data_IF_802512093494
#
_entry.id   IF_802512093494
#
_cell.length_a   1.000
_cell.length_b   1.000
_cell.length_c   1.000
_cell.angle_alpha   90.00
_cell.angle_beta   90.00
_cell.angle_gamma   90.00
#
_symmetry.space_group_name_H-M   'P 1'
#
loop_
_entity.id
_entity.type
_entity.pdbx_description
1 polymer ?
#
# COMPACT_ATOMS: atom_id res chain seq x y z
N UNK A 1 -9.46 -12.04 -7.33
CA UNK A 1 -8.69 -11.18 -7.08
C UNK A 1 -9.45 -9.78 -6.45
N UNK A 2 -9.42 -9.80 -5.56
CA UNK A 2 -10.28 -8.05 -5.62
C UNK A 2 -9.84 -7.43 -4.38
N UNK A 3 -10.08 -6.37 -4.08
CA UNK A 3 -9.73 -5.32 -3.15
C UNK A 3 -9.41 -5.51 -1.73
N UNK A 4 -8.42 -5.84 -1.00
CA UNK A 4 -8.27 -6.26 0.39
C UNK A 4 -7.18 -7.33 0.07
N UNK A 5 -6.95 -8.01 -1.09
CA UNK A 5 -6.16 -9.39 -1.08
C UNK A 5 -4.74 -8.84 -1.12
N UNK A 6 -3.48 -9.25 -0.80
CA UNK A 6 -2.67 -9.50 -0.79
C UNK A 6 -1.82 -10.18 -2.04
N UNK A 7 -0.88 -9.16 -3.24
CA UNK A 7 -0.67 -10.20 -4.63
C UNK A 7 0.67 -9.96 -4.54
N UNK A 8 1.58 -10.87 -5.43
CA UNK A 8 2.66 -10.92 -5.78
C UNK A 8 2.85 -9.65 -7.16
N UNK A 9 3.76 -8.96 -7.42
CA UNK A 9 3.28 -8.29 -8.36
C UNK A 9 5.26 -7.80 -8.73
N UNK A 10 5.40 -8.13 -10.03
CA UNK A 10 6.49 -8.11 -10.85
C UNK A 10 7.43 -6.30 -10.68
N UNK A 11 8.41 -5.92 -10.16
CA UNK A 11 8.80 -4.52 -9.26
C UNK A 11 10.47 -4.41 -10.22
N UNK A 12 10.92 -3.40 -11.06
CA UNK A 12 12.04 -3.73 -11.33
C UNK A 12 13.05 -3.36 -10.51
N UNK A 13 13.89 -4.09 -10.06
CA UNK A 13 14.89 -3.90 -9.27
C UNK A 13 16.34 -2.53 -9.93
N UNK A 14 17.07 -2.09 -8.78
CA UNK A 14 17.94 -1.29 -9.23
C UNK A 14 19.38 -1.87 -10.10
N UNK A 15 19.62 -3.44 -10.22
CA UNK A 15 20.38 -4.15 -10.59
C UNK A 15 19.94 -4.61 -12.20
N UNK A 16 18.73 -3.84 -12.79
CA UNK A 16 17.95 -4.12 -13.87
C UNK A 16 17.05 -5.12 -13.46
N UNK A 17 17.11 -5.98 -12.80
CA UNK A 17 16.50 -7.19 -12.61
C UNK A 17 15.01 -7.02 -12.68
N UNK A 18 14.28 -8.26 -12.25
CA UNK A 18 12.40 -8.02 -11.74
C UNK A 18 12.73 -8.94 -10.84
N UNK A 19 11.91 -8.56 -9.65
CA UNK A 19 11.96 -9.31 -8.94
C UNK A 19 9.73 -9.39 -7.76
N UNK A 20 9.47 -10.08 -7.77
CA UNK A 20 8.39 -9.95 -7.57
C UNK A 20 8.13 -9.70 -6.14
N UNK A 21 7.42 -8.90 -5.79
CA UNK A 21 7.11 -8.71 -4.42
C UNK A 21 5.63 -8.54 -4.01
N UNK A 22 5.29 -8.39 -2.69
CA UNK A 22 3.96 -8.27 -2.42
C UNK A 22 3.67 -6.22 -2.22
N UNK A 23 2.40 -6.85 -2.92
CA UNK A 23 1.05 -5.50 -2.70
C UNK A 23 0.22 -6.01 -2.32
N UNK A 24 -0.55 -4.63 -1.94
CA UNK A 24 -1.95 -4.78 -1.57
C UNK A 24 -2.63 -3.87 -2.35
N UNK A 25 -3.97 -4.78 -2.96
CA UNK A 25 -5.05 -4.03 -3.67
C UNK A 25 -5.40 -3.14 -3.12
N UNK A 26 -5.01 -1.70 -2.73
CA UNK A 26 -6.52 -0.89 -2.29
C UNK A 26 -7.72 -0.93 -3.12
N UNK A 27 -7.81 -0.24 -4.51
CA UNK A 27 -8.94 -0.29 -4.98
C UNK A 27 -9.28 -1.05 -6.49
N UNK A 28 -10.05 -1.48 -7.00
CA UNK A 28 -10.24 -1.41 -8.74
C UNK A 28 -10.63 -0.78 -9.24
N UNK A 29 -10.16 -0.18 -9.93
CA UNK A 29 -10.26 0.98 -11.03
C UNK A 29 -11.43 1.29 -12.15
N UNK A 30 -12.14 2.24 -11.96
CA UNK A 30 -13.05 2.01 -13.48
C UNK A 30 -12.97 1.32 -14.58
N UNK A 31 -13.33 1.71 -15.90
CA UNK A 31 -13.21 1.33 -16.93
C UNK A 31 -12.80 0.33 -16.87
N UNK A 32 -11.73 -0.23 -16.80
CA UNK A 32 -10.90 -1.90 -17.39
C UNK A 32 -10.91 -2.62 -16.16
N UNK A 33 -10.74 -2.49 -14.91
CA UNK A 33 -10.53 -2.77 -13.80
C UNK A 33 -9.43 -3.40 -13.04
N UNK A 34 -8.16 -2.27 -13.71
CA UNK A 34 -6.84 -2.40 -13.28
C UNK A 34 -6.91 -2.07 -11.89
N UNK A 35 -5.56 -2.20 -11.18
CA UNK A 35 -5.53 -2.46 -9.71
C UNK A 35 -4.79 -1.56 -9.17
N UNK A 36 -5.26 -0.03 -8.29
CA UNK A 36 -4.48 0.55 -7.32
C UNK A 36 -3.89 -0.17 -6.26
N UNK A 37 -2.73 -0.51 -6.82
CA UNK A 37 -1.85 -1.31 -5.26
C UNK A 37 -1.03 -0.26 -4.62
N UNK A 38 -0.46 -0.79 -3.31
CA UNK A 38 0.69 0.07 -2.54
C UNK A 38 1.25 -1.27 -1.98
N UNK A 39 2.44 -1.10 -1.83
CA UNK A 39 3.60 -1.52 -1.77
C UNK A 39 3.57 -2.27 0.07
N UNK A 40 4.36 -3.10 -0.33
CA UNK A 40 5.06 -3.93 1.65
C UNK A 40 6.26 -3.87 1.35
N UNK A 41 7.15 -3.51 2.58
CA UNK A 41 8.40 -3.66 3.04
C UNK A 41 8.59 -4.16 4.05
N UNK A 42 9.88 -5.03 4.66
CA UNK A 42 10.26 -5.72 5.70
C UNK A 42 11.38 -4.49 6.38
N UNK A 43 11.78 -3.09 5.65
CA UNK A 43 12.77 -2.19 5.79
C UNK A 43 11.73 -1.52 6.92
N UNK A 44 11.94 -1.66 7.98
CA UNK A 44 10.87 -0.81 9.14
C UNK A 44 11.27 0.78 9.43
N UNK A 45 12.39 0.60 9.03
CA UNK A 45 13.35 2.15 9.35
C UNK A 45 12.94 3.09 7.93
N UNK A 46 12.38 2.44 7.37
CA UNK A 46 11.22 3.18 6.37
C UNK A 46 9.81 3.80 6.73
N UNK A 47 9.45 3.42 8.54
CA UNK A 47 8.46 3.78 8.11
C UNK A 47 7.87 5.13 8.71
N UNK A 48 6.78 5.57 8.39
CA UNK A 48 6.53 7.32 8.69
C UNK A 48 5.29 7.25 8.93
N UNK A 49 5.60 7.52 10.38
CA UNK A 49 4.50 7.47 11.34
C UNK A 49 3.15 8.57 10.95
N UNK A 50 2.13 8.32 11.08
CA UNK A 50 0.82 8.86 10.79
C UNK A 50 0.36 8.57 8.78
N UNK A 51 1.41 8.37 8.20
CA UNK A 51 1.32 7.41 6.53
C UNK A 51 1.34 5.94 6.87
N UNK A 52 2.30 5.06 7.02
CA UNK A 52 2.30 4.31 6.62
C UNK A 52 1.86 3.22 8.21
N UNK A 53 1.55 1.81 7.43
CA UNK A 53 0.84 1.09 8.66
C UNK A 53 2.14 -0.07 8.79
N UNK A 54 1.89 -1.18 10.28
CA UNK A 54 2.82 -1.79 10.25
C UNK A 54 1.64 -3.11 10.82
N UNK A 55 2.08 -3.91 9.81
CA UNK A 55 1.47 -5.76 10.75
C UNK A 55 1.90 -6.01 11.44
N UNK A 56 1.60 -6.25 13.06
CA UNK A 56 2.46 -6.95 13.91
C UNK A 56 1.65 -8.53 13.90
N UNK A 57 2.89 -9.38 13.89
CA UNK A 57 2.73 -10.51 13.89
C UNK A 57 1.51 -11.08 15.01
N UNK A 58 0.89 -10.24 15.93
CA UNK A 58 0.23 -10.48 17.07
C UNK A 58 -1.50 -9.99 16.07
N UNK A 59 -1.60 -9.21 14.79
CA UNK A 59 -2.84 -8.43 14.65
C UNK A 59 -3.49 -10.00 13.85
N UNK A 60 -5.05 -9.56 14.05
CA UNK A 60 -5.92 -10.60 13.79
C UNK A 60 -5.62 -11.12 12.28
N UNK A 61 -5.08 -10.15 11.58
CA UNK A 61 -5.14 -10.54 9.88
C UNK A 61 -3.41 -10.97 9.25
N UNK A 62 -2.09 -10.93 10.19
CA UNK A 62 -1.20 -11.51 10.17
C UNK A 62 -1.06 -12.47 9.29
N UNK A 63 -1.75 -13.67 9.75
CA UNK A 63 -1.58 -15.01 9.43
C UNK A 63 -2.38 -14.96 8.13
N UNK A 64 -3.60 -14.23 7.54
CA UNK A 64 -4.36 -14.35 6.61
C UNK A 64 -3.56 -13.53 5.26
N UNK A 65 -2.58 -12.48 5.81
CA UNK A 65 -2.16 -11.96 5.25
C UNK A 65 -1.20 -12.91 3.74
N UNK A 66 -0.65 -13.81 4.19
CA UNK A 66 0.28 -14.44 3.75
C UNK A 66 1.94 -13.66 4.09
N UNK A 67 1.76 -12.62 4.61
CA UNK A 67 2.96 -11.78 5.06
C UNK A 67 3.73 -12.64 5.92
N UNK A 68 5.38 -12.23 6.00
CA UNK A 68 6.24 -13.01 6.91
C UNK A 68 7.13 -11.22 7.88
N UNK A 69 7.71 -12.05 8.77
CA UNK A 69 8.18 -10.98 9.66
C UNK A 69 6.99 -9.87 10.07
N UNK A 70 7.40 -8.78 10.25
CA UNK A 70 6.59 -7.24 10.42
C UNK A 70 6.37 -6.67 9.41
N UNK A 71 5.60 -6.77 8.57
CA UNK A 71 5.71 -6.26 6.90
C UNK A 71 5.21 -4.65 7.51
N UNK A 72 5.98 -3.41 6.54
CA UNK A 72 5.37 -2.30 6.59
C UNK A 72 4.53 -2.14 5.64
N UNK A 73 3.60 -1.61 5.65
CA UNK A 73 2.68 -0.83 4.17
C UNK A 73 3.20 0.35 3.90
N UNK A 74 3.06 0.26 2.61
CA UNK A 74 3.58 1.82 2.06
C UNK A 74 3.20 2.64 1.51
N UNK A 75 2.88 3.83 1.28
CA UNK A 75 2.13 4.32 0.74
C UNK A 75 2.75 4.84 -0.26
N UNK A 76 4.13 5.23 -0.56
CA UNK A 76 5.43 5.64 -0.83
C UNK A 76 5.21 5.07 -2.36
N UNK A 77 5.02 3.93 -2.37
CA UNK A 77 4.87 3.09 -3.55
C UNK A 77 3.32 2.70 -3.88
N UNK A 78 3.06 3.65 -4.96
CA UNK A 78 1.34 3.48 -5.55
C UNK A 78 1.95 3.21 -6.79
N UNK A 79 0.72 2.37 -7.73
CA UNK A 79 1.29 1.87 -8.72
C UNK A 79 -0.37 1.63 -9.09
N UNK A 80 -0.56 1.50 -10.26
CA UNK A 80 -1.81 1.17 -11.33
C UNK A 80 -1.41 0.04 -12.30
N UNK A 81 -2.28 -0.98 -11.81
CA UNK A 81 -1.83 -2.08 -12.96
C UNK A 81 -2.42 -2.70 -13.18
N UNK A 82 -2.52 -3.29 -14.60
CA UNK A 82 -3.30 -4.59 -15.26
C UNK A 82 -3.48 -5.96 -14.61
N UNK A 83 -4.45 -6.43 -14.44
CA UNK A 83 -4.86 -7.37 -13.52
C UNK A 83 -4.06 -8.71 -14.44
N UNK A 84 -3.76 -8.52 -15.34
CA UNK A 84 -2.42 -9.63 -16.01
C UNK A 84 -1.19 -9.27 -15.70
N UNK A 85 -0.57 -8.33 -14.99
CA UNK A 85 0.54 -8.01 -14.30
C UNK A 85 0.89 -8.70 -13.34
N UNK A 86 -0.14 -9.07 -12.44
CA UNK A 86 -0.41 -10.13 -10.79
C UNK A 86 0.04 -11.33 -11.10
N UNK A 87 1.24 -11.57 -10.45
CA UNK A 87 1.89 -13.16 -10.47
C UNK A 87 1.10 -14.36 -9.64
N UNK A 88 0.45 -13.44 -8.97
CA UNK A 88 -0.38 -14.45 -7.96
C UNK A 88 -0.96 -13.76 -6.41
N UNK A 89 -2.03 -15.09 -5.53
CA UNK A 89 -2.33 -14.30 -4.94
C UNK A 89 -1.89 -15.04 -3.69
N UNK A 90 -1.57 -13.83 -2.28
CA UNK A 90 -0.79 -14.89 -0.72
C UNK A 90 -1.59 -14.83 -0.05
N UNK A 91 -2.89 -14.23 -0.02
CA UNK A 91 -3.29 -13.67 1.29
C UNK A 91 -4.33 -12.61 1.30
N UNK A 92 -4.65 -11.93 1.73
CA UNK A 92 -5.82 -11.09 2.50
C UNK A 92 -5.53 -9.97 3.86
N UNK A 93 -5.87 -8.83 4.12
CA UNK A 93 -6.25 -7.99 4.92
C UNK A 93 -7.32 -8.33 5.27
N UNK A 94 -7.79 -7.67 6.66
CA UNK A 94 -8.70 -7.38 7.30
C UNK A 94 -9.79 -6.40 6.40
N UNK A 95 -11.00 -6.43 6.32
CA UNK A 95 -11.73 -5.60 5.84
C UNK A 95 -11.37 -4.14 7.16
N UNK A 96 -11.51 -3.95 7.97
CA UNK A 96 -11.29 -2.82 8.76
C UNK A 96 -9.73 -2.37 8.62
N UNK A 97 -8.47 -3.58 8.26
CA UNK A 97 -7.27 -2.28 8.17
C UNK A 97 -7.33 -1.96 6.50
N UNK A 98 -7.82 -2.85 5.81
CA UNK A 98 -8.02 -2.43 4.61
C UNK A 98 -8.72 -1.12 4.30
N UNK A 99 -9.79 -0.22 4.95
CA UNK A 99 -10.75 0.43 5.08
C UNK A 99 -9.44 1.92 5.73
N UNK A 100 -9.06 1.48 6.66
CA UNK A 100 -7.83 2.00 7.42
C UNK A 100 -7.14 2.98 6.49
N UNK A 101 -6.54 1.70 5.63
CA UNK A 101 -5.54 2.52 4.27
C UNK A 101 -6.29 3.12 3.69
N UNK A 102 -7.33 3.02 3.46
CA UNK A 102 -8.28 4.38 2.07
C UNK A 102 -8.20 5.36 3.05
N UNK A 103 -8.80 5.22 3.75
CA UNK A 103 -8.98 6.57 4.73
C UNK A 103 -7.46 7.09 5.01
N UNK A 104 -6.39 6.55 5.24
CA UNK A 104 -5.26 7.19 5.65
C UNK A 104 -4.75 8.38 3.98
N UNK A 105 -4.70 7.38 3.24
CA UNK A 105 -4.53 7.71 1.78
C UNK A 105 -5.16 9.21 1.33
N UNK A 106 -6.59 8.69 1.31
CA UNK A 106 -7.50 9.92 0.91
C UNK A 106 -7.22 11.29 1.93
N UNK A 107 -7.10 11.05 3.51
CA UNK A 107 -7.45 12.10 3.94
C UNK A 107 -5.70 13.02 3.52
N UNK A 108 -4.68 12.11 3.22
CA UNK A 108 -3.14 12.54 2.88
C UNK A 108 -3.00 13.44 1.77
N UNK A 109 -3.96 12.60 0.83
CA UNK A 109 -3.99 13.53 -0.73
C UNK A 109 -4.97 14.49 -1.31
N UNK A 110 -5.72 15.12 0.57
CA UNK A 110 -6.91 16.37 0.47
C UNK A 110 -5.99 17.31 1.49
N UNK A 111 -5.01 16.45 1.97
CA UNK A 111 -4.53 17.48 3.33
C UNK A 111 -3.61 18.87 2.89
N UNK A 112 -3.99 19.76 3.34
CA UNK A 112 -3.58 21.24 3.05
C UNK A 112 -4.01 21.53 1.97
N UNK A 113 -4.73 20.89 0.91
CA UNK A 113 -5.19 21.93 -0.48
C UNK A 113 -5.97 23.10 -0.09
N UNK A 114 -5.92 24.14 -0.63
CA UNK A 114 -6.74 25.13 -0.60
C UNK A 114 -5.77 26.26 0.51
N UNK A 115 -4.66 25.41 1.33
CA UNK A 115 -4.02 27.02 1.49
C UNK A 115 -2.91 27.77 1.56
N UNK A 116 -2.84 28.80 1.71
CA UNK A 116 -1.87 29.34 1.32
C UNK A 116 -0.25 28.96 1.34
N UNK A 117 -0.71 28.79 2.05
CA UNK A 117 -0.12 27.95 2.28
C UNK A 117 0.39 28.31 2.98
N UNK A 118 0.58 27.91 2.99
CA UNK A 118 0.44 28.33 3.60
C UNK A 118 1.15 28.08 3.60
N UNK A 119 1.24 28.33 4.46
CA UNK A 119 1.71 28.25 5.51
C UNK A 119 2.34 28.09 5.06
N UNK A 120 2.26 28.48 5.47
CA UNK A 120 2.64 27.78 6.27
C UNK A 120 3.50 27.58 6.66
N UNK A 121 3.84 28.25 6.41
CA UNK A 121 3.73 27.04 6.71
C UNK A 121 4.25 26.35 6.43
N UNK A 122 3.89 26.47 6.33
CA UNK A 122 4.15 25.88 6.63
C UNK A 122 4.27 25.29 6.27
N UNK A 123 4.65 25.01 6.89
CA UNK A 123 4.44 24.65 6.61
C UNK A 123 4.35 23.89 6.24
N UNK A 124 4.72 23.88 6.27
CA UNK A 124 4.81 23.49 6.13
C UNK A 124 4.83 22.62 5.70
N UNK A 125 5.12 22.67 5.61
CA UNK A 125 5.17 22.22 5.02
C UNK A 125 4.93 21.53 4.74
#
# INVERSE_FOLDING_TARGET
MKEGDVVLTPIPQADSGVKNRPTIILREMPSYGDLLVCGVSTQLHHYVQGFDEIIFPTDADFASSGLVAAPLIRFSFLAILPRKNIAGVIGSIAPERHRRLLEALSNYLVRNLGGPKVDQGEESP
#
